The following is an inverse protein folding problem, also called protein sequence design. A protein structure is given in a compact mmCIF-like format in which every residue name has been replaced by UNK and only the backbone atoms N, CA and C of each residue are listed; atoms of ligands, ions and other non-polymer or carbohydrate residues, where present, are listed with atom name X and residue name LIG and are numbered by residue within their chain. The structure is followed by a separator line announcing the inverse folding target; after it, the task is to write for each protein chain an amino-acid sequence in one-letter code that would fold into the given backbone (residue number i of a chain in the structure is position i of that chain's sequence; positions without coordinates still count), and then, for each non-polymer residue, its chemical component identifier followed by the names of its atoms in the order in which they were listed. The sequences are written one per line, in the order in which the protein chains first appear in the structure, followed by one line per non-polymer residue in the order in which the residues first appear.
data_IF_917394154579
#
_entry.id   IF_917394154579
#
_cell.length_a   1.000
_cell.length_b   1.000
_cell.length_c   1.000
_cell.angle_alpha   90.00
_cell.angle_beta   90.00
_cell.angle_gamma   90.00
#
_symmetry.space_group_name_H-M   'P 1'
#
loop_
_entity.id
_entity.type
_entity.pdbx_description
1 polymer ?
#
# COMPACT_ATOMS: atom_id res chain seq x y z
N UNK A 1 -18.90 28.38 21.91
CA UNK A 1 -17.59 27.36 21.54
C UNK A 1 -18.36 25.92 22.42
N UNK A 2 -19.25 24.63 21.59
CA UNK A 2 -19.41 24.10 22.15
C UNK A 2 -18.42 23.24 21.39
N UNK A 3 -18.02 21.95 22.79
CA UNK A 3 -17.33 21.04 22.74
C UNK A 3 -18.63 20.15 21.96
N UNK A 4 -17.89 19.52 21.05
CA UNK A 4 -18.77 18.10 20.62
C UNK A 4 -18.99 17.19 20.94
N UNK A 5 -19.90 17.10 22.48
CA UNK A 5 -19.91 15.59 23.19
C UNK A 5 -20.69 14.68 22.57
N UNK A 6 -20.73 15.14 20.95
CA UNK A 6 -21.98 13.94 20.22
C UNK A 6 -20.39 13.06 19.79
N UNK A 7 -19.70 12.68 20.61
CA UNK A 7 -18.75 11.13 19.73
C UNK A 7 -17.80 10.76 20.68
N UNK A 8 -18.13 10.60 22.05
CA UNK A 8 -17.48 9.72 23.27
C UNK A 8 -18.13 8.30 22.70
N UNK A 9 -17.22 7.69 22.56
CA UNK A 9 -17.62 6.04 22.19
C UNK A 9 -17.86 5.15 23.50
N UNK A 10 -19.24 4.59 23.59
CA UNK A 10 -19.48 3.61 25.05
C UNK A 10 -18.73 2.77 25.16
N UNK A 11 -17.82 3.27 26.79
CA UNK A 11 -17.21 2.07 27.11
C UNK A 11 -17.36 0.58 26.43
N UNK A 12 -18.19 -0.20 26.23
CA UNK A 12 -18.49 -0.90 25.66
C UNK A 12 -18.27 -1.14 23.70
N UNK A 13 -18.17 -0.02 23.30
CA UNK A 13 -17.53 -0.22 21.66
C UNK A 13 -15.98 -0.23 22.26
N UNK A 14 -15.52 0.66 22.85
CA UNK A 14 -14.38 0.63 22.92
C UNK A 14 -13.47 -0.44 23.30
N UNK A 15 -13.84 -1.35 24.09
CA UNK A 15 -13.84 -2.76 25.08
C UNK A 15 -13.93 -3.75 23.93
N UNK A 16 -15.11 -3.76 23.12
CA UNK A 16 -14.49 -4.62 21.84
C UNK A 16 -14.02 -4.65 20.41
N UNK A 17 -13.89 -3.37 20.29
CA UNK A 17 -13.07 -2.93 19.48
C UNK A 17 -11.52 -3.41 20.15
N UNK A 18 -10.77 -3.52 21.65
CA UNK A 18 -9.79 -3.94 21.62
C UNK A 18 -9.93 -5.68 21.72
N UNK A 19 -11.32 -6.71 22.05
CA UNK A 19 -11.11 -7.86 21.40
C UNK A 19 -11.57 -8.65 20.17
N UNK A 20 -11.70 -7.22 19.06
CA UNK A 20 -11.45 -7.71 17.76
C UNK A 20 -10.08 -8.70 17.91
N UNK A 21 -9.79 -9.74 16.81
CA UNK A 21 -8.94 -10.68 16.82
C UNK A 21 -8.06 -9.53 15.97
N UNK A 22 -6.55 -9.98 15.65
CA UNK A 22 -6.16 -9.22 14.29
C UNK A 22 -6.33 -9.49 13.09
N UNK A 23 -7.03 -11.06 13.11
CA UNK A 23 -7.60 -11.15 11.64
C UNK A 23 -8.64 -10.66 10.97
N UNK A 24 -9.80 -10.29 12.09
CA UNK A 24 -10.85 -9.58 12.27
C UNK A 24 -10.50 -7.68 11.68
N UNK A 25 -9.47 -7.49 12.59
CA UNK A 25 -9.10 -6.06 11.93
C UNK A 25 -8.47 -6.04 10.16
N UNK A 26 -7.75 -7.16 10.05
CA UNK A 26 -7.12 -7.12 8.88
C UNK A 26 -8.12 -7.42 7.73
N UNK A 27 -9.20 -8.09 7.95
CA UNK A 27 -10.34 -8.49 6.89
C UNK A 27 -11.09 -7.05 6.96
N UNK A 28 -11.38 -6.29 7.85
CA UNK A 28 -12.01 -5.24 7.60
C UNK A 28 -11.17 -3.91 6.87
N UNK A 29 -10.00 -3.73 7.15
CA UNK A 29 -9.01 -3.16 6.31
C UNK A 29 -8.98 -3.34 5.18
N UNK A 30 -8.69 -4.42 4.64
CA UNK A 30 -8.18 -5.05 3.33
C UNK A 30 -9.47 -4.92 2.67
N UNK A 31 -10.97 -5.62 3.81
CA UNK A 31 -12.20 -6.35 2.52
C UNK A 31 -12.14 -7.49 1.54
N UNK A 32 -13.00 -7.84 0.97
CA UNK A 32 -12.94 -9.74 0.88
C UNK A 32 -11.72 -9.90 0.12
N UNK A 33 -10.79 -9.41 0.06
CA UNK A 33 -8.75 -10.29 -0.49
C UNK A 33 -8.52 -10.66 0.78
N UNK A 34 -9.18 -10.39 1.69
CA UNK A 34 -8.25 -10.68 2.82
C UNK A 34 -8.43 -12.65 2.30
N UNK A 35 -9.44 -12.73 3.20
CA UNK A 35 -9.78 -14.30 3.02
C UNK A 35 -9.60 -14.77 1.87
N UNK A 36 -9.75 -14.09 0.49
CA UNK A 36 -9.62 -14.82 -0.40
C UNK A 36 -8.16 -15.18 -1.29
N UNK A 37 -7.03 -14.57 -0.31
CA UNK A 37 -5.84 -13.99 -1.33
C UNK A 37 -4.48 -13.55 -0.08
N UNK A 38 -4.90 -12.49 0.63
CA UNK A 38 -4.11 -12.11 1.52
C UNK A 38 -3.88 -12.74 2.89
N UNK A 39 -4.61 -13.27 3.27
CA UNK A 39 -4.75 -14.49 4.37
C UNK A 39 -3.64 -15.76 4.30
N UNK A 40 -3.47 -16.34 3.49
CA UNK A 40 -2.60 -17.44 3.46
C UNK A 40 -1.12 -16.97 3.03
N UNK A 41 -1.32 -15.63 2.06
CA UNK A 41 -0.13 -14.91 1.90
C UNK A 41 0.25 -14.46 3.07
N UNK A 42 -0.17 -14.18 4.08
CA UNK A 42 0.58 -13.54 5.58
C UNK A 42 1.05 -14.38 6.08
N UNK A 43 0.38 -15.35 6.30
CA UNK A 43 0.52 -16.40 7.32
C UNK A 43 2.05 -17.25 6.37
N UNK A 44 2.59 -16.79 5.61
CA UNK A 44 3.33 -17.79 4.92
C UNK A 44 4.57 -16.92 5.35
N UNK A 45 4.69 -15.43 5.28
CA UNK A 45 5.77 -14.23 6.18
C UNK A 45 5.81 -14.58 7.45
N UNK A 46 7.44 -15.20 7.53
CA UNK A 46 8.16 -15.31 8.66
C UNK A 46 9.65 -14.46 8.82
N UNK A 47 10.09 -14.26 9.95
CA UNK A 47 11.27 -13.84 9.75
C UNK A 47 12.43 -14.13 9.37
N UNK A 48 12.30 -15.94 8.48
CA UNK A 48 13.39 -16.61 7.90
C UNK A 48 12.53 -16.47 6.58
N UNK A 49 11.30 -16.24 6.10
CA UNK A 49 10.91 -16.37 4.94
C UNK A 49 10.16 -15.25 4.59
N UNK A 50 10.34 -14.02 3.71
CA UNK A 50 10.33 -12.84 3.86
C UNK A 50 9.55 -12.70 2.31
N UNK A 51 8.88 -13.94 1.62
CA UNK A 51 9.10 -13.54 0.19
C UNK A 51 7.33 -14.87 0.27
N UNK A 52 6.22 -14.38 -0.36
CA UNK A 52 4.72 -15.46 -0.09
C UNK A 52 4.56 -15.12 -1.32
N UNK A 53 4.67 -15.65 -2.35
CA UNK A 53 4.51 -15.90 -3.75
C UNK A 53 4.64 -14.31 -4.59
N UNK A 54 4.01 -14.56 -6.02
CA UNK A 54 4.59 -13.69 -6.96
C UNK A 54 3.37 -12.66 -7.43
N UNK A 55 3.44 -11.33 -7.21
CA UNK A 55 2.21 -10.66 -7.31
C UNK A 55 2.18 -10.08 -8.79
N UNK A 56 1.61 -10.40 -9.05
CA UNK A 56 1.38 -9.68 -10.45
C UNK A 56 0.95 -8.61 -10.98
N UNK A 57 0.02 -7.99 -10.24
CA UNK A 57 -0.29 -7.01 -10.50
C UNK A 57 0.75 -5.74 -9.86
N UNK A 58 1.64 -6.06 -9.07
CA UNK A 58 2.44 -5.13 -8.57
C UNK A 58 3.83 -5.26 -9.66
N UNK A 59 4.32 -6.47 -10.12
CA UNK A 59 4.98 -6.49 -11.07
C UNK A 59 4.55 -5.27 -12.44
N UNK A 60 3.59 -5.79 -12.92
CA UNK A 60 3.20 -4.90 -14.28
C UNK A 60 2.84 -3.36 -13.69
N UNK A 61 2.58 -2.87 -13.04
CA UNK A 61 1.76 -1.47 -12.52
C UNK A 61 2.37 -0.81 -11.69
N UNK A 62 3.64 -1.46 -11.01
CA UNK A 62 4.47 -0.98 -9.84
C UNK A 62 3.81 0.13 -9.26
N UNK A 63 4.13 1.79 -9.47
CA UNK A 63 3.42 2.47 -8.47
C UNK A 63 1.88 2.63 -8.14
N UNK A 64 1.47 2.19 -9.95
CA UNK A 64 0.28 2.37 -9.83
C UNK A 64 -0.97 1.72 -8.64
N UNK A 65 -0.17 0.27 -8.94
CA UNK A 65 -1.07 -0.90 -7.75
C UNK A 65 -0.59 -0.49 -6.31
N UNK A 66 0.51 0.64 -6.09
CA UNK A 66 0.73 0.93 -4.27
C UNK A 66 -0.33 2.35 -4.37
N UNK A 67 -0.47 2.84 -5.34
CA UNK A 67 -1.78 3.96 -5.05
C UNK A 67 -3.09 3.51 -4.91
N UNK A 68 -3.23 2.53 -5.84
CA UNK A 68 -4.66 1.59 -5.67
C UNK A 68 -5.02 1.17 -4.45
N UNK A 69 -3.46 0.32 -3.46
CA UNK A 69 -3.83 -0.13 -2.02
C UNK A 69 -3.68 1.26 -1.01
N UNK A 70 -3.46 2.77 -1.63
CA UNK A 70 -3.92 3.51 -0.68
C UNK A 70 -2.23 3.84 0.03
N UNK A 71 -0.98 2.83 -0.40
CA UNK A 71 0.07 3.04 -0.03
C UNK A 71 1.14 3.79 -0.08
N UNK A 72 0.81 5.46 -0.74
CA UNK A 72 0.57 6.78 -1.19
C UNK A 72 2.20 7.51 -0.82
N UNK A 73 2.46 7.05 0.43
CA UNK A 73 4.24 7.54 0.58
C UNK A 73 4.97 6.20 -0.20
N UNK A 74 4.98 5.17 0.08
CA UNK A 74 5.79 4.07 -1.26
C UNK A 74 5.39 4.30 -1.96
N UNK A 75 4.25 5.02 -2.58
CA UNK A 75 4.35 5.06 -4.28
C UNK A 75 5.26 6.33 -4.44
N UNK A 76 4.85 7.60 -3.92
CA UNK A 76 5.88 8.48 -4.04
C UNK A 76 7.54 8.35 -3.85
N UNK A 77 7.79 7.53 -2.97
CA UNK A 77 8.99 6.94 -2.96
C UNK A 77 9.23 6.10 -4.05
N UNK A 78 8.50 5.11 -4.60
CA UNK A 78 8.79 4.40 -5.72
C UNK A 78 9.03 5.47 -6.95
N UNK A 79 8.69 6.46 -7.52
CA UNK A 79 8.17 7.96 -8.19
C UNK A 79 9.36 8.77 -8.41
N UNK A 80 9.54 8.45 -6.88
CA UNK A 80 11.06 9.90 -6.80
C UNK A 80 12.10 8.82 -7.15
N UNK A 81 12.22 7.64 -6.83
CA UNK A 81 13.40 6.99 -6.76
C UNK A 81 13.84 6.92 -8.77
N UNK A 82 12.64 6.57 -9.62
CA UNK A 82 12.50 6.45 -10.60
C UNK A 82 13.18 7.93 -11.54
N UNK A 83 12.13 8.50 -11.19
CA UNK A 83 13.18 9.80 -11.62
C UNK A 83 14.47 10.42 -11.39
N UNK A 84 14.99 10.08 -10.28
CA UNK A 84 16.26 10.49 -9.72
C UNK A 84 17.20 9.65 -10.20
N UNK A 85 16.62 8.24 -10.45
CA UNK A 85 17.88 7.34 -11.25
C UNK A 85 17.78 8.13 -12.67
N UNK A 86 16.84 8.24 -13.50
CA UNK A 86 16.72 8.47 -14.63
C UNK A 86 17.56 10.16 -14.83
N UNK A 87 17.33 10.76 -14.20
CA UNK A 87 18.44 12.21 -13.53
C UNK A 87 19.81 11.67 -13.55
N UNK A 88 20.52 10.79 -12.47
CA UNK A 88 21.47 10.26 -12.64
C UNK A 88 22.30 9.60 -14.13
N UNK A 89 21.05 8.95 -14.95
CA UNK A 89 21.89 8.04 -16.35
C UNK A 89 22.18 9.19 -17.38
N UNK A 90 21.04 10.44 -16.90
CA UNK A 90 21.43 11.31 -18.27
C UNK A 90 21.84 12.33 -17.68
N UNK A 91 22.55 13.31 -16.54
CA UNK A 91 23.65 13.72 -16.24
C UNK A 91 25.12 13.25 -16.60
N UNK A 92 25.42 11.63 -15.83
CA UNK A 92 26.45 11.05 -16.87
C UNK A 92 26.53 10.46 -17.60
N UNK A 93 25.61 10.88 -18.80
CA UNK A 93 25.25 10.02 -19.84
C UNK A 93 25.41 8.56 -20.13
N UNK A 94 24.61 8.11 -19.24
CA UNK A 94 24.86 6.41 -19.29
C UNK A 94 24.16 5.54 -19.92
N UNK A 95 24.44 4.84 -20.37
CA UNK A 95 23.88 3.78 -21.59
C UNK A 95 22.30 3.76 -21.07
N UNK A 96 21.64 3.52 -22.31
CA UNK A 96 19.93 3.59 -22.00
C UNK A 96 19.46 2.12 -21.48
N UNK A 97 20.38 1.26 -21.47
CA UNK A 97 20.22 -0.57 -21.27
C UNK A 97 20.41 -0.35 -19.62
N UNK A 98 21.36 0.59 -18.83
CA UNK A 98 21.49 0.71 -17.65
C UNK A 98 19.73 1.63 -16.68
N UNK A 99 19.04 2.54 -17.70
CA UNK A 99 17.46 3.13 -16.86
C UNK A 99 16.32 1.50 -17.08
N UNK A 100 16.79 0.98 -18.50
CA UNK A 100 16.11 -0.49 -18.80
C UNK A 100 15.88 -1.63 -17.30
N UNK A 101 17.54 -1.72 -17.08
CA UNK A 101 17.47 -2.85 -16.22
C UNK A 101 17.39 -2.42 -14.96
N UNK A 102 17.40 -1.02 -14.45
CA UNK A 102 16.80 -0.64 -13.03
C UNK A 102 15.40 -0.83 -13.05
N UNK A 103 14.63 -0.39 -14.00
CA UNK A 103 13.06 -0.65 -14.45
C UNK A 103 12.43 -2.67 -13.93
N UNK A 104 13.42 -3.04 -14.82
CA UNK A 104 13.04 -4.28 -14.79
C UNK A 104 13.43 -4.97 -13.14
N UNK A 105 14.44 -4.54 -12.54
CA UNK A 105 14.77 -4.71 -11.14
C UNK A 105 13.97 -4.82 -10.58
N UNK A 106 13.62 -2.93 -10.46
CA UNK A 106 11.91 -2.81 -9.72
C UNK A 106 10.88 -3.39 -9.79
N UNK A 107 10.54 -3.70 -11.17
CA UNK A 107 9.34 -4.25 -11.48
C UNK A 107 9.31 -5.61 -10.97
N UNK A 108 10.52 -6.37 -11.20
CA UNK A 108 10.72 -7.85 -10.52
C UNK A 108 10.88 -7.58 -8.46
N UNK A 109 11.25 -7.01 -7.90
CA UNK A 109 11.38 -6.51 -6.80
C UNK A 109 9.79 -6.70 -6.33
N UNK A 110 9.15 -5.39 -7.35
CA UNK A 110 7.44 -5.05 -6.77
C UNK A 110 6.83 -6.55 -6.99
N UNK A 111 6.97 -7.41 -7.31
CA UNK A 111 6.55 -8.90 -8.24
C UNK A 111 7.02 -9.83 -6.77
N UNK A 112 7.65 -9.84 -6.49
CA UNK A 112 8.21 -10.88 -5.22
C UNK A 112 8.10 -10.18 -3.82
N UNK A 113 8.25 -8.77 -3.86
CA UNK A 113 8.46 -8.16 -2.55
C UNK A 113 6.49 -7.61 -1.87
N UNK A 114 5.93 -7.57 -2.79
CA UNK A 114 4.35 -6.50 -3.02
C UNK A 114 3.63 -7.20 -2.00
N UNK A 115 3.61 -8.41 -1.66
CA UNK A 115 2.93 -9.39 -0.37
C UNK A 115 3.39 -8.84 0.94
N UNK A 116 4.61 -8.73 1.37
CA UNK A 116 5.40 -8.25 2.08
C UNK A 116 5.13 -6.86 2.50
N UNK A 117 5.62 -6.17 1.74
CA UNK A 117 5.66 -5.08 2.02
C UNK A 117 4.07 -4.50 2.02
N UNK A 118 3.32 -5.06 2.13
CA UNK A 118 1.70 -4.85 1.98
C UNK A 118 1.04 -5.36 3.35
N UNK A 119 1.61 -6.66 4.09
CA UNK A 119 1.69 -6.63 4.73
C UNK A 119 2.34 -6.06 6.00
N UNK A 120 3.25 -5.39 6.00
CA UNK A 120 3.98 -4.47 6.84
C UNK A 120 3.21 -3.39 6.89
N UNK A 121 2.96 -3.03 5.32
CA UNK A 121 2.06 -1.61 5.76
C UNK A 121 0.57 -1.33 6.40
N UNK A 122 0.01 -2.96 6.20
CA UNK A 122 -1.53 -3.04 7.30
C UNK A 122 -1.49 -3.29 8.46
N UNK A 123 -0.41 -4.00 8.85
CA UNK A 123 -0.31 -4.27 10.00
C UNK A 123 0.23 -2.64 10.99
N UNK A 124 1.24 -2.34 10.14
CA UNK A 124 1.80 -0.70 11.07
C UNK A 124 0.57 0.31 10.89
N UNK A 125 -0.22 0.43 9.95
CA UNK A 125 -1.32 1.72 9.91
C UNK A 125 -2.57 0.94 10.68
N UNK A 126 -3.13 -0.28 11.00
CA UNK A 126 -3.92 -0.92 11.82
C UNK A 126 -3.16 -1.02 13.48
N UNK A 127 -1.97 -1.08 13.85
CA UNK A 127 -1.49 -0.94 15.23
C UNK A 127 -1.82 0.89 15.58
N UNK A 128 -1.39 1.96 14.00
CA UNK A 128 -1.34 3.45 14.66
C UNK A 128 -2.68 3.42 14.63
N UNK A 129 -3.55 2.83 13.95
CA UNK A 129 -5.34 3.28 14.40
C UNK A 129 -5.60 2.48 15.71
N UNK A 130 -4.94 1.79 16.25
CA UNK A 130 -5.49 0.80 17.55
C UNK A 130 -5.39 1.89 18.98
N UNK A 131 -4.09 2.39 18.86
CA UNK A 131 -2.90 2.95 19.51
C UNK A 131 -3.66 4.51 19.66
N UNK A 132 -4.63 5.04 18.83
CA UNK A 132 -4.68 6.13 19.13
C UNK A 132 -6.64 6.49 19.04
N UNK A 133 -7.28 5.11 19.57
CA UNK A 133 -8.07 4.56 20.65
C UNK A 133 -9.83 5.27 19.82
N UNK A 134 -9.84 5.80 18.05
CA UNK A 134 -10.94 6.24 17.66
C UNK A 134 -12.08 5.96 18.34
N UNK A 135 -13.26 6.81 18.11
CA UNK A 135 -14.82 6.60 18.46
C UNK A 135 -14.82 5.58 17.75
N UNK A 136 -14.79 5.63 16.19
CA UNK A 136 -15.62 4.95 15.16
C UNK A 136 -14.40 3.87 14.56
N UNK A 137 -13.91 3.81 15.53
CA UNK A 137 -12.22 1.95 14.66
C UNK A 137 -12.99 1.59 13.90
N UNK A 138 -13.98 1.07 13.58
CA UNK A 138 -14.32 0.38 11.96
C UNK A 138 -14.42 0.84 11.15
N UNK A 139 -15.31 2.27 11.09
CA UNK A 139 -15.26 3.32 10.06
C UNK A 139 -13.98 3.56 9.67
N UNK A 140 -13.04 3.41 10.42
CA UNK A 140 -11.64 4.26 10.60
C UNK A 140 -10.69 3.10 9.64
N UNK A 141 -10.94 1.81 9.67
CA UNK A 141 -10.38 0.93 9.37
C UNK A 141 -10.68 0.92 7.88
N UNK A 142 -11.83 0.92 7.16
CA UNK A 142 -12.21 0.44 6.49
C UNK A 142 -12.12 1.94 5.56
N UNK A 143 -11.92 3.45 6.15
CA UNK A 143 -11.58 4.37 5.46
C UNK A 143 -10.20 4.26 5.03
N UNK A 144 -9.53 4.30 5.74
CA UNK A 144 -7.52 4.07 5.70
C UNK A 144 -7.46 3.04 4.73
N UNK A 145 -8.12 1.93 5.22
CA UNK A 145 -8.05 0.44 4.19
C UNK A 145 -8.90 0.48 2.75
N UNK A 146 -9.29 -0.60 2.46
CA UNK A 146 -9.59 -0.79 0.97
C UNK A 146 -8.80 -0.46 -0.22
N UNK A 147 -9.39 -0.10 -1.04
CA UNK A 147 -8.22 0.72 -2.11
C UNK A 147 -9.09 1.69 -2.81
N UNK A 148 -8.20 2.18 -3.56
CA UNK A 148 -8.74 3.88 -4.45
C UNK A 148 -8.62 3.52 -5.76
N UNK A 149 -9.73 3.33 -6.41
CA UNK A 149 -9.91 2.86 -7.84
C UNK A 149 -9.39 4.51 -8.79
N UNK A 150 -9.56 5.25 -8.13
CA UNK A 150 -9.67 7.08 -8.56
C UNK A 150 -8.27 7.26 -8.65
N UNK A 151 -7.57 7.07 -7.35
CA UNK A 151 -6.11 7.50 -7.49
C UNK A 151 -5.46 6.64 -8.20
N UNK A 152 -5.76 5.25 -8.42
CA UNK A 152 -5.01 4.41 -9.67
C UNK A 152 -5.16 4.62 -11.01
N UNK A 153 -6.06 5.21 -11.34
CA UNK A 153 -6.57 6.09 -12.94
C UNK A 153 -6.20 7.44 -12.94
N UNK A 154 -6.18 8.12 -12.35
CA UNK A 154 -5.45 9.24 -12.04
C UNK A 154 -3.75 8.93 -12.65
N UNK A 155 -3.34 8.18 -11.88
CA UNK A 155 -1.70 8.22 -12.04
C UNK A 155 -1.61 7.48 -12.98
N UNK A 156 -2.18 6.36 -13.69
CA UNK A 156 -2.84 5.78 -14.73
C UNK A 156 -2.04 6.68 -16.15
N UNK A 157 -3.49 7.84 -16.01
CA UNK A 157 -3.35 8.76 -16.45
C UNK A 157 -2.38 9.65 -16.44
N UNK A 158 -1.70 10.46 -15.77
CA UNK A 158 -0.90 11.15 -15.60
C UNK A 158 0.40 10.30 -16.56
N UNK A 159 0.63 8.88 -16.70
CA UNK A 159 1.98 8.39 -17.00
C UNK A 159 1.64 8.43 -18.64
N UNK A 160 0.46 8.32 -19.02
CA UNK A 160 -0.09 8.17 -20.00
C UNK A 160 0.19 9.48 -20.76
N UNK A 161 0.09 10.62 -20.20
CA UNK A 161 0.12 12.02 -20.66
C UNK A 161 1.64 12.53 -20.90
N UNK A 162 2.41 11.90 -19.90
CA UNK A 162 3.76 12.00 -19.42
C UNK A 162 4.43 11.30 -20.47
N UNK A 163 4.23 10.02 -21.19
CA UNK A 163 4.42 9.01 -21.95
C UNK A 163 4.68 10.31 -23.67
N UNK A 164 3.65 10.43 -24.01
CA UNK A 164 2.78 11.28 -25.02
C UNK A 164 3.58 12.18 -24.90
N UNK A 165 3.97 12.96 -23.57
CA UNK A 165 4.62 13.96 -24.34
C UNK A 165 6.35 14.40 -24.46
N UNK A 166 6.56 13.15 -24.40
CA UNK A 166 8.10 12.41 -24.38
C UNK A 166 8.22 11.82 -25.85
N UNK A 167 7.45 11.64 -26.46
CA UNK A 167 7.47 11.27 -27.71
C UNK A 167 7.76 12.25 -28.66
#
# INVERSE_FOLDING_TARGET
MSFDEKNIPSPFESSLNHFLSDDDKKAKFIGEKYEKYYKEKFERITPKKQMAGFHIAAFILGPIWLFYRKMYAYGAIYIAFVFASGMVTSIFELPESIDRAISIALSVTMGLGANTLYKYFVEKRIKTITENHPSNFNEVLVEKGGTSPIAAWSLLILFVILIYLSI
#
